data_IF_747804159770
#
_entry.id   IF_747804159770
#
_cell.length_a   1.000
_cell.length_b   1.000
_cell.length_c   1.000
_cell.angle_alpha   90.00
_cell.angle_beta   90.00
_cell.angle_gamma   90.00
#
_symmetry.space_group_name_H-M   'P 1'
#
loop_
_entity.id
_entity.type
_entity.pdbx_description
1 polymer ?
#
# COMPACT_ATOMS: atom_id res chain seq x y z
N UNK A 1 23.30 -1.07 -15.89
CA UNK A 1 23.30 -0.22 -14.11
C UNK A 1 22.94 -1.19 -12.74
N UNK A 2 22.25 -2.70 -13.29
CA UNK A 2 21.68 -3.73 -12.70
C UNK A 2 23.17 -3.95 -11.72
N UNK A 3 24.57 -4.49 -12.16
CA UNK A 3 25.37 -4.77 -11.54
C UNK A 3 26.31 -3.16 -10.71
N UNK A 4 25.07 -1.40 -10.76
CA UNK A 4 26.23 -0.89 -10.67
C UNK A 4 26.11 -0.98 -8.82
N UNK A 5 26.93 -1.00 -8.09
CA UNK A 5 27.43 -0.85 -7.07
C UNK A 5 26.80 0.75 -6.05
N UNK A 6 25.34 0.39 -5.82
CA UNK A 6 24.62 1.35 -5.61
C UNK A 6 25.10 1.83 -4.00
N UNK A 7 24.92 2.73 -3.00
CA UNK A 7 25.32 4.31 -3.46
C UNK A 7 25.92 4.70 -4.40
N UNK A 8 27.02 4.24 -4.71
CA UNK A 8 28.19 4.88 -5.44
C UNK A 8 27.60 6.01 -6.55
N UNK A 9 27.70 7.03 -7.20
CA UNK A 9 27.65 8.10 -7.75
C UNK A 9 27.60 7.90 -9.29
N UNK A 10 26.73 8.19 -9.98
CA UNK A 10 26.83 7.94 -11.11
C UNK A 10 27.56 9.73 -11.20
N UNK A 11 28.61 9.84 -12.46
CA UNK A 11 29.10 10.93 -12.39
C UNK A 11 29.29 11.19 -14.06
N UNK A 12 28.98 12.10 -14.99
CA UNK A 12 29.16 12.76 -15.82
C UNK A 12 30.32 13.33 -16.63
N UNK A 13 30.75 13.99 -15.35
CA UNK A 13 32.47 14.61 -15.24
C UNK A 13 32.56 15.28 -13.66
N UNK A 14 33.57 15.03 -13.35
CA UNK A 14 34.33 15.67 -11.78
C UNK A 14 33.46 16.20 -11.37
N UNK A 15 32.89 16.80 -10.03
CA UNK A 15 32.08 17.35 -9.21
C UNK A 15 33.27 18.98 -9.40
N UNK A 16 32.69 19.37 -9.82
CA UNK A 16 33.40 21.24 -9.78
C UNK A 16 33.11 22.08 -9.10
N UNK A 17 34.31 22.84 -8.48
CA UNK A 17 33.79 24.42 -7.24
C UNK A 17 33.37 25.14 -8.37
N UNK A 18 32.18 25.79 -7.65
CA UNK A 18 32.33 27.13 -8.59
C UNK A 18 32.20 28.44 -7.85
N UNK A 19 32.04 29.68 -8.10
CA UNK A 19 32.25 31.05 -7.62
C UNK A 19 31.64 31.33 -6.89
N UNK A 20 30.41 31.00 -6.79
CA UNK A 20 29.40 30.98 -5.54
C UNK A 20 29.21 30.33 -4.25
N UNK A 21 28.52 30.65 -2.86
CA UNK A 21 28.34 30.08 -1.81
C UNK A 21 27.53 29.21 -2.15
N UNK A 22 26.52 28.39 -3.02
CA UNK A 22 25.75 27.44 -3.52
C UNK A 22 26.25 26.15 -2.82
N UNK A 23 24.96 25.59 -2.18
CA UNK A 23 25.42 24.01 -1.75
C UNK A 23 25.69 23.39 -3.14
N UNK A 24 26.45 22.38 -2.91
CA UNK A 24 27.15 21.00 -3.98
C UNK A 24 26.80 20.00 -3.48
N UNK A 25 26.41 18.85 -4.32
CA UNK A 25 26.14 17.51 -3.77
C UNK A 25 27.55 17.04 -3.28
N UNK A 26 27.70 16.81 -1.80
CA UNK A 26 28.65 16.03 -1.08
C UNK A 26 28.95 15.37 -0.14
N UNK A 27 28.06 13.65 -0.21
CA UNK A 27 27.87 13.09 1.12
C UNK A 27 28.84 13.03 2.29
N UNK A 28 30.28 13.96 1.98
CA UNK A 28 31.56 13.89 2.86
C UNK A 28 30.88 14.55 3.80
N UNK A 29 30.35 15.95 3.39
CA UNK A 29 30.37 17.45 4.34
C UNK A 29 28.55 17.26 4.42
N UNK A 30 27.77 16.64 3.25
CA UNK A 30 26.36 17.12 4.24
C UNK A 30 25.52 15.66 4.60
N UNK A 31 25.34 15.54 5.73
CA UNK A 31 24.57 14.46 6.24
C UNK A 31 23.51 13.86 5.44
N UNK A 32 22.69 15.04 4.68
CA UNK A 32 20.85 14.83 3.90
C UNK A 32 21.66 13.86 2.94
N UNK A 33 22.85 14.37 1.80
CA UNK A 33 23.11 13.54 0.87
C UNK A 33 23.89 12.60 0.95
N UNK A 34 24.41 11.35 1.94
CA UNK A 34 24.96 10.43 2.55
C UNK A 34 23.51 9.62 2.52
N UNK A 35 22.42 10.01 2.82
CA UNK A 35 20.81 8.96 2.71
C UNK A 35 20.50 8.63 1.20
N UNK A 36 21.07 8.98 0.00
CA UNK A 36 20.84 9.06 -1.01
C UNK A 36 20.99 7.57 -1.61
N UNK A 37 19.94 6.79 -2.14
CA UNK A 37 19.96 5.49 -2.01
C UNK A 37 20.61 4.91 -3.60
N UNK A 38 20.34 5.77 -4.52
CA UNK A 38 20.45 5.53 -6.08
C UNK A 38 21.24 6.94 -6.94
N UNK A 39 22.11 7.74 -6.15
CA UNK A 39 22.46 9.20 -6.36
C UNK A 39 23.35 9.51 -8.07
N UNK A 40 22.31 9.95 -9.45
CA UNK A 40 22.43 10.11 -10.21
C UNK A 40 23.16 12.21 -10.49
N UNK A 41 24.04 12.37 -10.65
CA UNK A 41 24.40 13.51 -9.99
C UNK A 41 24.66 14.56 -11.72
N UNK A 42 23.97 15.88 -10.96
CA UNK A 42 23.77 16.95 -12.44
C UNK A 42 25.09 17.12 -13.15
N UNK A 43 25.80 17.31 -14.40
CA UNK A 43 26.78 17.89 -14.58
C UNK A 43 27.26 19.31 -14.52
N UNK A 44 26.07 20.01 -14.53
CA UNK A 44 25.87 21.53 -14.46
C UNK A 44 25.91 21.96 -12.90
N UNK A 45 27.18 22.91 -12.79
CA UNK A 45 27.20 23.45 -11.42
C UNK A 45 26.01 24.59 -11.08
N UNK A 46 25.20 24.68 -9.93
CA UNK A 46 25.82 23.36 -8.89
C UNK A 46 25.69 22.11 -9.07
N UNK A 47 26.47 21.11 -8.64
CA UNK A 47 26.10 19.57 -9.03
C UNK A 47 25.09 19.24 -7.94
N UNK A 48 24.18 18.63 -8.12
CA UNK A 48 22.91 18.34 -7.40
C UNK A 48 22.40 16.60 -7.75
N UNK A 49 22.14 15.81 -7.02
CA UNK A 49 21.63 14.65 -6.95
C UNK A 49 19.76 14.72 -7.52
N UNK A 50 19.79 14.46 -8.96
CA UNK A 50 18.78 14.36 -9.90
C UNK A 50 17.40 13.25 -9.25
N UNK A 51 18.30 12.22 -8.08
CA UNK A 51 17.25 11.04 -7.88
C UNK A 51 17.17 11.34 -6.56
N UNK A 52 17.46 12.29 -5.61
CA UNK A 52 17.26 12.12 -4.48
C UNK A 52 16.09 11.67 -3.33
N UNK A 53 14.56 11.67 -4.74
CA UNK A 53 13.48 11.07 -4.22
C UNK A 53 13.10 9.61 -3.92
N UNK A 54 14.35 8.82 -4.42
CA UNK A 54 14.44 7.32 -4.67
C UNK A 54 14.38 6.40 -2.88
N UNK A 55 13.19 6.07 -2.88
CA UNK A 55 13.20 5.63 -1.56
C UNK A 55 13.20 3.90 -2.10
N UNK A 56 13.27 2.98 -0.45
CA UNK A 56 13.74 1.96 -0.64
C UNK A 56 12.94 0.52 -1.20
N UNK A 57 11.57 0.88 -1.49
CA UNK A 57 10.88 0.09 -2.27
C UNK A 57 10.94 0.71 -3.71
N UNK A 58 10.67 1.83 -4.22
CA UNK A 58 11.35 2.30 -5.54
C UNK A 58 12.52 1.87 -5.84
N UNK A 59 13.88 2.20 -5.02
CA UNK A 59 15.15 1.17 -5.65
C UNK A 59 14.78 -0.28 -5.54
N UNK A 60 14.06 -1.05 -4.55
CA UNK A 60 13.94 -2.44 -5.06
C UNK A 60 13.12 -2.51 -6.63
N UNK A 61 12.37 -1.59 -6.92
CA UNK A 61 11.31 -1.96 -8.11
C UNK A 61 12.36 -1.21 -8.93
N UNK A 62 13.06 -0.41 -9.30
CA UNK A 62 14.01 -0.04 -10.21
C UNK A 62 15.14 -1.06 -10.46
N UNK A 63 15.71 -1.51 -9.58
CA UNK A 63 16.66 -2.87 -10.03
C UNK A 63 15.71 -4.18 -10.61
N UNK A 64 14.68 -4.56 -10.29
CA UNK A 64 13.95 -5.49 -10.73
C UNK A 64 13.83 -5.63 -12.26
N UNK A 65 13.37 -3.91 -12.32
CA UNK A 65 13.26 -3.73 -13.38
C UNK A 65 14.46 -3.78 -14.26
N UNK A 66 15.57 -3.05 -14.25
CA UNK A 66 17.24 -3.34 -14.54
C UNK A 66 17.25 -4.66 -15.14
N UNK A 67 17.16 -5.35 -13.92
CA UNK A 67 17.30 -7.16 -14.38
C UNK A 67 16.45 -7.84 -15.54
N UNK A 68 15.26 -7.12 -15.76
CA UNK A 68 14.29 -8.09 -16.15
C UNK A 68 14.70 -7.19 -17.91
N UNK A 69 15.44 -5.72 -17.86
CA UNK A 69 15.42 -5.50 -19.38
C UNK A 69 16.84 -6.15 -19.47
N UNK A 70 17.23 -5.96 -18.68
CA UNK A 70 18.77 -7.22 -18.79
C UNK A 70 18.31 -8.20 -19.72
N UNK A 71 17.74 -9.48 -19.28
CA UNK A 71 17.59 -10.40 -19.62
C UNK A 71 16.63 -10.79 -20.98
N UNK A 72 15.98 -9.82 -20.91
CA UNK A 72 14.74 -9.43 -22.36
C UNK A 72 16.07 -8.75 -23.15
N UNK A 73 16.73 -8.22 -23.26
CA UNK A 73 17.72 -7.62 -24.05
C UNK A 73 18.77 -8.51 -24.59
N UNK A 74 19.18 -9.51 -23.71
CA UNK A 74 20.34 -10.74 -23.79
C UNK A 74 19.40 -11.79 -25.03
N UNK A 75 17.88 -11.83 -24.43
CA UNK A 75 17.52 -12.75 -25.11
C UNK A 75 17.03 -12.31 -26.86
N UNK A 76 17.11 -11.23 -27.05
CA UNK A 76 17.17 -10.20 -28.51
C UNK A 76 18.02 -10.08 -29.08
N UNK A 77 19.08 -10.10 -28.33
CA UNK A 77 20.48 -10.39 -29.29
C UNK A 77 20.74 -11.94 -29.28
N UNK A 78 20.26 -13.02 -29.10
CA UNK A 78 20.16 -14.23 -29.20
C UNK A 78 19.19 -14.58 -30.20
N UNK A 79 18.28 -13.45 -30.46
CA UNK A 79 17.03 -13.71 -31.27
C UNK A 79 16.13 -14.45 -31.51
N UNK A 80 16.04 -14.59 -29.68
CA UNK A 80 14.43 -15.49 -29.19
C UNK A 80 13.53 -14.21 -28.98
N UNK A 81 13.97 -13.06 -28.87
CA UNK A 81 12.78 -12.37 -28.58
C UNK A 81 12.83 -10.53 -29.29
N UNK A 82 12.09 -10.07 -29.68
CA UNK A 82 11.80 -8.56 -30.59
C UNK A 82 11.57 -7.66 -29.37
N UNK A 83 11.76 -6.07 -29.99
CA UNK A 83 12.11 -5.13 -29.04
C UNK A 83 10.71 -4.76 -28.73
N UNK A 84 10.03 -5.24 -29.20
CA UNK A 84 8.50 -5.31 -28.68
C UNK A 84 8.41 -5.87 -27.45
N UNK A 85 8.79 -6.81 -26.72
CA UNK A 85 8.73 -7.16 -26.24
C UNK A 85 9.53 -6.78 -24.64
N UNK A 86 10.26 -5.43 -24.82
CA UNK A 86 11.44 -4.42 -24.02
C UNK A 86 10.23 -3.86 -23.81
N UNK A 87 9.30 -3.38 -24.47
CA UNK A 87 8.22 -2.27 -24.31
C UNK A 87 6.77 -2.63 -23.97
N UNK A 88 6.60 -3.95 -23.53
CA UNK A 88 5.75 -4.40 -22.80
C UNK A 88 4.81 -3.95 -21.48
N UNK A 89 3.73 -3.54 -21.95
CA UNK A 89 3.30 -2.47 -20.71
C UNK A 89 3.73 -3.66 -19.34
N UNK A 90 3.74 -2.90 -18.20
CA UNK A 90 3.68 -3.26 -16.80
C UNK A 90 2.13 -3.97 -16.63
N UNK A 91 2.74 -4.78 -15.20
CA UNK A 91 1.22 -5.46 -14.85
C UNK A 91 0.60 -5.38 -13.33
N UNK A 92 1.18 -3.45 -13.39
CA UNK A 92 1.11 -3.13 -12.08
C UNK A 92 -0.52 -3.43 -11.26
N UNK A 93 -1.54 -3.21 -11.89
CA UNK A 93 -3.07 -3.39 -11.78
C UNK A 93 -3.61 -5.07 -11.48
N UNK A 94 -2.91 -5.77 -12.59
CA UNK A 94 -3.15 -7.03 -12.76
C UNK A 94 -2.33 -8.41 -11.99
N UNK A 95 -1.50 -8.33 -12.08
CA UNK A 95 -0.42 -9.09 -11.42
C UNK A 95 0.76 -8.69 -10.52
N UNK A 96 1.12 -7.96 -10.28
CA UNK A 96 2.23 -7.40 -9.82
C UNK A 96 1.88 -7.40 -8.30
N UNK A 97 0.41 -7.01 -8.14
CA UNK A 97 0.46 -7.36 -6.48
C UNK A 97 -1.06 -7.38 -5.68
N UNK A 98 -1.41 -8.31 -4.76
CA UNK A 98 -2.35 -8.46 -4.40
C UNK A 98 -3.35 -7.43 -3.24
N UNK A 99 -2.53 -6.76 -2.84
CA UNK A 99 -2.96 -5.63 -2.02
C UNK A 99 -2.42 -4.06 -2.60
N UNK A 100 -3.58 -3.21 -2.81
CA UNK A 100 -3.03 -2.13 -2.69
C UNK A 100 -3.49 -0.87 -1.56
N UNK A 101 -3.07 0.50 -1.44
CA UNK A 101 -3.62 1.63 -1.15
C UNK A 101 -4.26 2.63 -2.42
N UNK A 102 -5.24 2.84 -1.95
CA UNK A 102 -5.95 4.04 -3.14
C UNK A 102 -5.97 5.39 -1.60
N UNK A 103 -5.30 6.40 -2.54
CA UNK A 103 -5.05 7.88 -1.79
C UNK A 103 -6.27 8.59 -2.58
N UNK A 104 -7.27 8.82 -1.98
CA UNK A 104 -8.24 9.21 -2.93
C UNK A 104 -8.50 10.99 -2.61
N UNK A 105 -7.92 11.88 -3.40
CA UNK A 105 -7.77 13.44 -2.94
C UNK A 105 -9.22 13.75 -3.86
N UNK A 106 -9.93 14.40 -2.97
CA UNK A 106 -10.91 14.97 -3.00
C UNK A 106 -11.37 16.44 -2.83
N UNK A 107 -11.91 17.35 -3.90
CA UNK A 107 -12.79 18.86 -3.71
C UNK A 107 -13.91 18.94 -4.33
N UNK A 108 -14.80 19.88 -4.21
CA UNK A 108 -16.42 20.39 -4.63
C UNK A 108 -15.97 20.73 -5.74
N UNK A 109 -15.23 21.22 -6.16
CA UNK A 109 -14.57 22.42 -7.55
C UNK A 109 -13.46 21.63 -7.98
N UNK A 110 -13.96 22.08 -9.93
CA UNK A 110 -12.32 21.53 -10.22
C UNK A 110 -10.99 22.10 -10.13
N UNK A 111 -11.02 23.48 -10.02
CA UNK A 111 -10.16 24.70 -9.68
C UNK A 111 -9.17 23.89 -8.65
N UNK A 112 -10.09 23.56 -7.72
CA UNK A 112 -9.74 23.35 -6.08
C UNK A 112 -9.24 22.04 -6.11
N UNK A 113 -9.38 21.04 -6.59
CA UNK A 113 -9.11 19.77 -6.92
C UNK A 113 -8.10 19.69 -8.06
N UNK A 114 -7.88 20.51 -8.75
CA UNK A 114 -6.06 20.44 -9.20
C UNK A 114 -4.91 21.10 -8.55
N UNK A 115 -5.47 21.53 -7.89
CA UNK A 115 -4.43 22.25 -6.77
C UNK A 115 -4.13 21.47 -6.35
N UNK A 116 -5.24 20.98 -5.22
CA UNK A 116 -5.43 20.02 -3.88
C UNK A 116 -4.73 18.32 -4.29
N UNK A 117 -4.89 17.81 -5.43
CA UNK A 117 -4.50 16.82 -5.48
C UNK A 117 -3.07 16.40 -6.22
N UNK A 118 -2.40 17.55 -6.85
CA UNK A 118 -0.48 18.05 -7.09
C UNK A 118 -0.53 18.03 -5.44
N UNK A 119 -0.89 19.05 -4.59
CA UNK A 119 -0.46 19.27 -3.24
C UNK A 119 -0.16 17.49 -2.89
N UNK A 120 -1.46 16.64 -2.74
CA UNK A 120 -1.26 15.12 -2.24
C UNK A 120 -0.33 14.59 -2.76
N UNK A 121 0.04 14.47 -3.87
CA UNK A 121 0.73 13.90 -4.65
C UNK A 121 2.03 13.72 -4.29
N UNK A 122 2.92 15.08 -4.33
CA UNK A 122 3.94 15.91 -3.88
C UNK A 122 4.33 15.07 -2.75
N UNK A 123 3.54 15.10 -1.85
CA UNK A 123 3.61 14.24 -0.28
C UNK A 123 3.84 13.04 -0.16
N UNK A 124 2.71 12.01 -1.20
CA UNK A 124 3.08 10.81 -1.70
C UNK A 124 4.27 9.91 -1.03
N UNK A 125 5.08 10.14 -1.41
CA UNK A 125 6.58 9.85 -1.26
C UNK A 125 6.87 9.90 0.62
N UNK A 126 6.32 10.64 1.20
CA UNK A 126 6.04 10.67 2.51
C UNK A 126 5.49 9.48 3.26
N UNK A 127 4.53 9.19 2.40
CA UNK A 127 3.41 8.21 3.09
C UNK A 127 4.59 6.73 2.55
N UNK A 128 5.14 6.61 0.93
CA UNK A 128 6.43 5.78 0.65
C UNK A 128 7.41 5.19 1.88
N UNK A 129 8.21 6.31 2.39
CA UNK A 129 8.79 6.24 2.94
C UNK A 129 8.64 5.79 4.59
N UNK A 130 7.57 6.41 4.99
CA UNK A 130 6.80 5.30 6.02
C UNK A 130 6.52 4.28 5.91
N UNK A 131 6.15 3.84 5.32
CA UNK A 131 5.42 2.38 4.59
C UNK A 131 6.95 1.59 4.74
N UNK A 132 8.03 2.20 4.31
CA UNK A 132 9.69 1.52 4.15
C UNK A 132 9.86 1.36 5.45
N UNK A 133 9.28 1.48 6.52
CA UNK A 133 9.94 1.44 7.64
C UNK A 133 9.42 0.33 8.41
N UNK A 134 8.25 -0.27 8.14
CA UNK A 134 7.17 -1.01 8.44
C UNK A 134 7.51 -2.80 8.60
N UNK A 135 7.95 -3.24 9.19
CA UNK A 135 8.59 -4.46 9.38
C UNK A 135 7.33 -5.78 8.59
N UNK A 136 6.19 -4.80 8.69
CA UNK A 136 5.21 -6.07 7.73
C UNK A 136 5.22 -5.84 6.37
N UNK A 137 5.77 -4.67 5.93
CA UNK A 137 5.73 -4.68 4.38
C UNK A 137 7.08 -4.87 3.62
N UNK A 138 7.33 -5.25 2.45
CA UNK A 138 8.67 -5.91 1.47
C UNK A 138 8.45 -4.70 0.86
N UNK A 139 7.65 -3.99 0.12
CA UNK A 139 7.67 -3.31 -1.12
C UNK A 139 5.90 -2.77 -1.00
N UNK A 140 6.06 -0.71 -0.92
CA UNK A 140 5.64 -0.22 -0.81
C UNK A 140 5.69 0.50 -2.77
N UNK A 141 5.26 0.55 -3.78
CA UNK A 141 5.45 0.56 -5.02
C UNK A 141 3.94 1.91 -5.37
N UNK A 142 4.47 3.44 -5.85
CA UNK A 142 3.79 4.24 -5.74
C UNK A 142 3.58 3.71 -7.27
N UNK A 143 2.30 3.79 -7.68
CA UNK A 143 2.21 3.82 -9.43
C UNK A 143 2.38 5.73 -10.06
N UNK A 144 2.63 5.67 -10.86
CA UNK A 144 3.36 7.05 -11.05
C UNK A 144 2.49 8.15 -11.34
N UNK A 145 0.79 7.82 -12.05
CA UNK A 145 0.07 8.33 -12.02
C UNK A 145 -1.07 8.46 -11.17
N UNK A 146 -2.30 9.98 -11.33
CA UNK A 146 -3.41 9.31 -10.91
C UNK A 146 -4.27 9.63 -11.73
N UNK A 147 -5.64 8.60 -11.02
CA UNK A 147 -6.55 8.54 -11.78
C UNK A 147 -7.92 9.66 -11.70
N UNK A 148 -7.99 10.66 -12.63
CA UNK A 148 -9.26 11.83 -11.92
C UNK A 148 -10.63 11.34 -12.78
N UNK A 149 -11.41 11.69 -11.67
CA UNK A 149 -13.03 11.19 -11.71
C UNK A 149 -13.95 12.64 -11.62
N UNK A 150 -15.25 12.48 -11.97
CA UNK A 150 -15.82 13.70 -11.46
C UNK A 150 -17.47 12.74 -11.25
N UNK A 151 -17.62 12.71 -9.87
CA UNK A 151 -19.37 11.85 -9.51
C UNK A 151 -20.13 13.35 -9.18
N UNK A 152 -21.27 12.28 -9.19
CA UNK A 152 -22.57 13.09 -9.32
C UNK A 152 -23.45 12.65 -7.81
N UNK A 153 -23.19 13.04 -6.82
CA UNK A 153 -23.62 12.70 -5.47
C UNK A 153 -25.17 13.52 -4.99
N UNK A 154 -26.27 12.80 -4.78
CA UNK A 154 -27.16 13.17 -3.93
C UNK A 154 -27.24 13.26 -2.49
N UNK A 155 -26.62 12.80 -2.12
CA UNK A 155 -26.65 12.59 -0.28
C UNK A 155 -24.62 12.16 0.14
N UNK A 156 -24.58 12.81 1.62
CA UNK A 156 -23.31 12.78 1.92
C UNK A 156 -22.86 11.31 2.25
N UNK A 157 -23.32 10.19 1.97
CA UNK A 157 -23.56 9.06 2.12
C UNK A 157 -22.83 8.66 0.77
N UNK A 158 -23.29 9.42 -0.07
CA UNK A 158 -22.59 8.68 -2.10
C UNK A 158 -21.67 9.65 -1.46
N UNK A 159 -21.01 10.77 -1.65
CA UNK A 159 -20.29 11.29 -1.27
C UNK A 159 -18.73 10.84 -0.94
N UNK A 160 -18.90 10.27 0.65
CA UNK A 160 -17.98 9.25 1.44
C UNK A 160 -17.61 8.13 0.50
N UNK A 161 -18.88 7.54 -0.24
CA UNK A 161 -18.43 6.56 -0.76
C UNK A 161 -17.74 6.69 -2.16
N UNK A 162 -18.15 7.71 -2.91
CA UNK A 162 -16.92 8.16 -3.98
C UNK A 162 -15.66 8.69 -3.51
N UNK A 163 -15.31 9.23 -2.15
CA UNK A 163 -14.53 9.65 -1.42
C UNK A 163 -13.14 8.37 -1.23
N UNK A 164 -13.74 7.06 -1.29
CA UNK A 164 -13.26 5.91 -0.49
C UNK A 164 -12.56 6.12 -2.24
N UNK A 165 -12.81 6.43 -3.34
CA UNK A 165 -11.73 5.90 -4.39
C UNK A 165 -12.99 4.42 -5.32
N UNK A 166 -14.35 4.15 -4.79
CA UNK A 166 -14.97 4.00 -5.66
C UNK A 166 -15.82 4.73 -6.81
N UNK A 167 -16.13 3.89 -8.18
CA UNK A 167 -16.48 4.80 -9.12
C UNK A 167 -18.16 4.71 -9.38
N UNK A 168 -18.85 4.13 -8.00
CA UNK A 168 -20.30 3.71 -8.58
C UNK A 168 -21.25 5.16 -8.95
N UNK A 169 -20.26 6.16 -8.27
CA UNK A 169 -21.61 7.68 -9.12
C UNK A 169 -20.35 8.21 -9.58
N UNK A 170 -19.96 7.66 -10.52
CA UNK A 170 -18.69 8.66 -11.77
C UNK A 170 -19.82 8.85 -12.91
N UNK A 171 -20.05 10.03 -13.04
CA UNK A 171 -20.67 10.99 -14.05
C UNK A 171 -20.49 10.14 -14.97
N UNK A 172 -21.91 9.35 -15.81
CA UNK A 172 -21.68 8.34 -17.30
C UNK A 172 -21.22 9.36 -18.50
N UNK A 173 -20.85 8.82 -19.19
CA UNK A 173 -19.65 9.04 -20.60
C UNK A 173 -18.56 9.93 -20.43
N UNK A 174 -18.12 10.02 -18.99
CA UNK A 174 -17.07 10.54 -18.80
C UNK A 174 -16.01 9.63 -18.49
N UNK A 175 -14.83 9.87 -19.68
CA UNK A 175 -13.79 8.75 -19.08
C UNK A 175 -12.98 8.85 -18.48
N UNK A 176 -12.48 8.34 -17.29
CA UNK A 176 -11.19 8.45 -16.74
C UNK A 176 -9.89 8.45 -17.10
N UNK A 177 -9.67 9.87 -16.95
CA UNK A 177 -8.09 10.26 -17.29
C UNK A 177 -7.19 10.31 -16.19
N UNK A 178 -5.47 10.15 -16.35
CA UNK A 178 -4.15 10.31 -15.62
C UNK A 178 -4.19 11.54 -15.60
N UNK A 179 -3.40 11.98 -14.75
CA UNK A 179 -2.44 13.23 -14.63
C UNK A 179 -1.78 13.26 -15.62
N UNK A 180 -1.13 12.39 -16.13
CA UNK A 180 0.02 12.58 -17.17
C UNK A 180 -0.89 12.91 -18.65
N UNK A 181 -2.01 12.22 -18.59
CA UNK A 181 -3.02 12.49 -19.89
C UNK A 181 -3.57 14.16 -20.01
N UNK A 182 -4.48 14.49 -18.80
CA UNK A 182 -4.82 15.82 -18.64
C UNK A 182 -3.82 16.93 -18.77
N UNK A 183 -2.53 16.59 -18.00
CA UNK A 183 -1.29 17.10 -18.02
C UNK A 183 -1.57 18.80 -17.20
N UNK A 184 -2.92 18.55 -16.44
CA UNK A 184 -3.50 20.01 -15.84
C UNK A 184 -2.25 21.09 -15.37
N UNK A 185 -1.96 22.26 -15.85
CA UNK A 185 -1.24 23.12 -15.26
C UNK A 185 -1.01 23.77 -13.75
N UNK A 186 -2.19 24.09 -13.21
CA UNK A 186 -2.77 24.23 -11.52
C UNK A 186 -2.16 22.36 -10.80
N UNK A 187 -2.53 21.51 -11.74
CA UNK A 187 -2.13 20.20 -10.33
C UNK A 187 -0.18 19.99 -11.05
N UNK A 188 0.32 20.28 -11.69
CA UNK A 188 1.55 20.48 -12.14
C UNK A 188 2.64 21.41 -11.15
N UNK A 189 2.27 22.71 -11.20
CA UNK A 189 2.17 23.72 -10.18
C UNK A 189 2.51 23.61 -9.08
N UNK A 190 1.34 23.01 -8.85
CA UNK A 190 1.10 22.60 -6.83
C UNK A 190 2.18 21.26 -6.78
N UNK A 191 2.49 20.28 -7.54
CA UNK A 191 2.98 18.95 -7.49
C UNK A 191 4.78 19.40 -6.95
N UNK A 192 5.41 20.68 -7.99
CA UNK A 192 6.45 21.43 -7.87
C UNK A 192 6.84 22.21 -6.57
N UNK A 193 5.61 22.67 -6.53
CA UNK A 193 5.62 23.80 -5.42
C UNK A 193 5.40 23.59 -4.33
N UNK A 194 5.35 22.35 -3.55
CA UNK A 194 5.02 21.13 -2.17
C UNK A 194 4.79 22.37 -0.83
N UNK A 195 4.82 23.28 -0.79
CA UNK A 195 5.15 24.06 0.26
C UNK A 195 5.09 25.69 -0.04
N UNK A 196 4.75 26.45 -0.61
CA UNK A 196 4.82 28.10 -0.61
C UNK A 196 4.38 28.90 -1.24
N UNK A 197 3.55 28.76 -3.01
CA UNK A 197 3.21 29.75 -3.53
C UNK A 197 1.92 29.73 -4.73
N UNK A 198 1.22 29.09 -3.89
CA UNK A 198 -0.10 28.37 -4.94
C UNK A 198 -1.21 28.64 -4.06
N UNK A 199 -2.55 29.29 -3.88
CA UNK A 199 -3.49 29.64 -3.82
C UNK A 199 -4.42 28.67 -4.13
N UNK A 200 -5.57 28.11 -2.83
CA UNK A 200 -6.30 27.34 -2.88
C UNK A 200 -7.55 28.40 -3.32
N UNK A 201 -7.55 27.89 -4.83
CA UNK A 201 -9.02 28.78 -5.10
C UNK A 201 -10.37 28.60 -3.89
N UNK A 202 -11.34 30.08 -3.74
CA UNK A 202 -12.03 29.94 -2.93
C UNK A 202 -13.36 28.93 -3.72
N UNK A 203 -14.51 29.07 -2.78
CA UNK A 203 -16.05 28.03 -3.33
C UNK A 203 -16.56 29.08 -4.56
N UNK A 204 -16.34 28.91 -5.74
CA UNK A 204 -17.14 28.45 -6.73
C UNK A 204 -18.64 29.01 -6.55
N UNK A 205 -19.89 29.66 -6.86
CA UNK A 205 -21.08 29.40 -5.91
C UNK A 205 -21.83 27.95 -6.52
N UNK A 206 -22.04 27.35 -5.87
CA UNK A 206 -22.77 26.33 -6.28
C UNK A 206 -24.39 26.89 -6.42
N UNK A 207 -24.38 26.81 -7.85
CA UNK A 207 -25.88 26.87 -8.54
C UNK A 207 -27.07 25.62 -7.86
N UNK A 208 -27.65 26.16 -6.98
CA UNK A 208 -28.69 24.83 -6.29
C UNK A 208 -29.12 24.09 -7.14
N UNK A 209 -28.26 23.10 -7.43
CA UNK A 209 -28.69 21.66 -7.95
C UNK A 209 -28.53 20.12 -7.07
N UNK A 210 -29.85 19.70 -7.03
CA UNK A 210 -30.02 18.43 -6.28
C UNK A 210 -29.01 17.47 -6.00
N UNK A 211 -27.76 17.60 -6.40
CA UNK A 211 -26.56 16.92 -6.83
C UNK A 211 -25.81 17.48 -6.95
N UNK A 212 -24.51 17.17 -5.93
CA UNK A 212 -23.18 17.72 -5.07
C UNK A 212 -22.51 17.24 -6.67
N UNK A 213 -21.48 17.91 -7.15
CA UNK A 213 -20.14 17.66 -7.95
C UNK A 213 -19.27 17.19 -7.32
N UNK A 214 -18.56 16.18 -7.12
CA UNK A 214 -17.30 15.99 -6.75
C UNK A 214 -16.61 15.24 -7.46
N UNK A 215 -14.82 16.00 -7.42
CA UNK A 215 -13.74 15.72 -8.50
C UNK A 215 -12.96 15.23 -7.55
N UNK A 216 -12.25 13.67 -8.07
CA UNK A 216 -11.41 13.12 -7.13
C UNK A 216 -10.49 12.43 -8.47
N UNK A 217 -9.23 12.82 -7.39
CA UNK A 217 -7.72 11.84 -7.99
C UNK A 217 -7.46 10.99 -7.37
N UNK A 218 -6.99 9.83 -7.49
CA UNK A 218 -7.20 8.49 -6.97
C UNK A 218 -5.66 8.08 -7.31
N UNK A 219 -4.49 7.76 -6.30
CA UNK A 219 -3.18 7.23 -6.33
C UNK A 219 -3.32 6.41 -5.94
N UNK A 220 -2.46 5.35 -6.41
CA UNK A 220 -2.55 3.81 -5.89
C UNK A 220 -0.60 3.48 -5.60
N UNK A 221 -1.00 2.62 -4.56
CA UNK A 221 0.12 1.84 -3.90
C UNK A 221 -0.01 0.63 -3.65
N UNK A 222 0.92 -0.16 -4.58
CA UNK A 222 1.23 -1.96 -4.85
C UNK A 222 1.99 -2.22 -3.42
N UNK A 223 1.24 -3.37 -2.89
CA UNK A 223 2.27 -3.45 -1.60
C UNK A 223 2.38 -5.17 -1.30
N UNK A 224 3.73 -5.46 -1.67
CA UNK A 224 4.28 -6.32 -0.83
C UNK A 224 4.39 -7.00 0.47
N UNK A 225 3.56 -7.86 0.92
CA UNK A 225 3.50 -7.96 2.45
C UNK A 225 4.72 -9.25 2.64
N UNK A 226 4.89 -8.92 4.28
CA UNK A 226 5.91 -9.68 4.79
C UNK A 226 4.64 -10.62 5.51
N UNK A 227 4.72 -11.64 5.98
CA UNK A 227 3.41 -12.83 6.81
C UNK A 227 3.02 -12.72 7.68
N UNK A 228 2.97 -10.94 8.25
CA UNK A 228 2.60 -9.97 9.66
C UNK A 228 1.66 -8.79 9.05
N UNK A 229 0.55 -9.36 9.70
CA UNK A 229 -0.37 -8.54 9.44
C UNK A 229 0.29 -6.52 9.68
N UNK A 230 0.11 -5.90 8.35
CA UNK A 230 0.73 -4.48 8.81
C UNK A 230 -0.49 -3.94 9.19
N UNK A 231 0.00 -3.50 10.96
CA UNK A 231 -1.06 -1.85 11.04
C UNK A 231 -0.14 -1.16 10.18
N UNK A 232 -0.83 -0.33 9.66
CA UNK A 232 -0.48 0.90 8.72
C UNK A 232 -1.09 2.53 9.58
N UNK A 233 -1.99 2.18 10.51
CA UNK A 233 -2.73 3.28 10.97
C UNK A 233 -2.24 4.52 11.32
N UNK A 234 -0.96 4.54 11.63
CA UNK A 234 0.16 5.66 11.94
C UNK A 234 0.36 6.31 10.91
N UNK A 235 0.85 5.27 10.06
CA UNK A 235 1.44 5.90 8.76
C UNK A 235 0.47 7.01 7.74
N UNK A 236 -0.78 6.46 7.90
CA UNK A 236 -2.06 6.76 7.42
C UNK A 236 -2.31 8.27 7.82
N UNK A 237 -2.65 7.95 8.99
CA UNK A 237 -2.71 9.13 10.22
C UNK A 237 -1.98 10.07 9.75
N UNK A 238 -0.31 9.73 9.56
CA UNK A 238 0.56 11.00 9.70
C UNK A 238 0.38 11.31 8.20
N UNK A 239 -0.04 10.67 7.48
CA UNK A 239 -0.03 11.43 6.04
C UNK A 239 -1.15 12.44 5.91
N UNK A 240 -2.29 11.76 6.40
CA UNK A 240 -3.67 12.87 6.39
C UNK A 240 -3.04 13.96 7.17
N UNK A 241 -2.35 14.31 8.31
CA UNK A 241 -2.35 15.49 8.75
C UNK A 241 -1.08 16.00 8.40
N UNK A 242 -0.02 15.57 7.50
CA UNK A 242 0.34 16.33 6.66
C UNK A 242 -0.03 17.11 5.46
N UNK A 243 -1.27 16.66 5.14
CA UNK A 243 -2.05 17.47 3.76
C UNK A 243 -2.67 18.15 4.40
N UNK A 244 -3.57 17.35 5.74
CA UNK A 244 -4.24 18.73 6.23
C UNK A 244 -3.74 19.52 6.94
N UNK A 245 -2.68 19.95 7.38
CA UNK A 245 -2.08 20.56 7.78
C UNK A 245 -1.16 22.38 7.34
N UNK A 246 -1.42 22.04 5.81
CA UNK A 246 -1.33 23.19 4.87
C UNK A 246 -2.28 24.00 5.20
N UNK A 247 -1.84 25.41 4.98
CA UNK A 247 -2.16 26.50 5.56
C UNK A 247 -3.31 27.20 4.76
N UNK A 248 -3.62 26.57 3.57
CA UNK A 248 -4.81 26.87 2.62
C UNK A 248 -5.57 25.60 2.40
N UNK A 249 -5.80 24.55 3.20
CA UNK A 249 -6.68 23.52 3.44
C UNK A 249 -7.84 24.17 3.88
N UNK A 250 -9.10 23.80 3.19
CA UNK A 250 -10.54 24.63 3.34
C UNK A 250 -11.08 23.19 3.76
N UNK A 251 -11.25 22.88 4.85
CA UNK A 251 -12.18 21.80 5.63
C UNK A 251 -13.86 21.75 4.60
N UNK A 252 -14.03 20.54 4.28
CA UNK A 252 -15.47 20.12 3.61
C UNK A 252 -15.45 20.77 2.08
N UNK A 253 -14.46 21.71 1.78
CA UNK A 253 -14.13 21.70 0.51
C UNK A 253 -13.11 20.88 -0.32
N UNK A 254 -12.04 20.38 0.43
CA UNK A 254 -10.99 19.65 0.35
C UNK A 254 -10.98 18.33 1.07
N UNK A 255 -10.59 17.21 0.86
CA UNK A 255 -10.44 15.66 1.69
C UNK A 255 -9.38 15.20 1.18
N UNK A 256 -9.10 14.12 1.60
CA UNK A 256 -7.67 13.16 1.24
C UNK A 256 -7.99 11.63 2.58
N UNK A 257 -8.83 11.12 1.54
CA UNK A 257 -8.75 9.46 1.94
C UNK A 257 -8.08 8.69 1.88
N UNK A 258 -7.37 7.60 2.14
CA UNK A 258 -6.75 6.91 2.07
C UNK A 258 -7.42 5.12 2.46
N UNK A 259 -7.86 4.30 1.39
CA UNK A 259 -8.41 2.54 1.80
C UNK A 259 -7.55 2.06 1.32
N UNK A 260 -7.73 0.44 1.97
CA UNK A 260 -7.15 -0.64 1.22
C UNK A 260 -8.03 -1.25 0.57
N UNK A 261 -7.21 -2.18 -0.93
CA UNK A 261 -8.02 -2.80 -1.59
C UNK A 261 -7.49 -3.92 -1.95
N UNK A 262 -7.71 -5.02 -2.34
CA UNK A 262 -7.68 -6.38 -3.20
C UNK A 262 -7.32 -6.31 -4.57
N UNK A 263 -6.35 -6.73 -4.87
CA UNK A 263 -6.49 -6.40 -6.64
C UNK A 263 -7.60 -6.77 -7.23
N UNK A 264 -8.75 -7.87 -7.15
CA UNK A 264 -9.78 -8.29 -7.56
C UNK A 264 -10.80 -6.75 -7.31
N UNK A 265 -10.93 -6.04 -6.24
CA UNK A 265 -11.78 -4.91 -5.38
C UNK A 265 -11.72 -3.93 -6.62
N UNK A 266 -10.09 -3.65 -7.50
CA UNK A 266 -9.88 -2.04 -7.58
C UNK A 266 -11.18 -1.92 -9.28
N UNK A 267 -11.14 -0.80 -8.98
CA UNK A 267 -12.08 0.04 -10.07
C UNK A 267 -11.66 -0.31 -11.16
N UNK A 268 -12.47 -0.92 -11.92
CA UNK A 268 -12.64 -1.20 -13.60
C UNK A 268 -11.50 -0.42 -14.71
N UNK A 269 -11.74 0.63 -14.52
CA UNK A 269 -10.81 1.98 -14.85
C UNK A 269 -9.25 2.27 -15.06
N UNK A 270 -8.70 1.19 -13.73
CA UNK A 270 -7.74 1.25 -13.81
C UNK A 270 -6.85 0.13 -14.86
N UNK A 271 -7.80 -0.98 -15.46
CA UNK A 271 -7.14 -1.71 -16.20
C UNK A 271 -7.29 -1.12 -17.74
N UNK A 272 -6.10 -1.33 -18.68
CA UNK A 272 -6.69 -1.64 -19.90
C UNK A 272 -7.20 -2.33 -20.83
N UNK A 273 -7.91 -1.67 -21.85
CA UNK A 273 -8.75 -2.06 -22.69
C UNK A 273 -7.65 -4.21 -22.63
N UNK A 274 -8.26 -5.21 -22.53
CA UNK A 274 -7.70 -6.19 -22.77
C UNK A 274 -7.00 -7.06 -21.60
N UNK A 275 -6.66 -6.25 -20.47
CA UNK A 275 -6.40 -6.52 -19.52
C UNK A 275 -7.33 -7.28 -18.63
N UNK A 276 -6.85 -9.01 -18.45
CA UNK A 276 -7.44 -9.64 -17.00
C UNK A 276 -7.37 -9.23 -16.36
N UNK A 277 -8.56 -8.83 -15.60
CA UNK A 277 -8.76 -8.71 -13.85
C UNK A 277 -8.78 -9.74 -13.41
N UNK A 278 -8.47 -9.83 -11.81
CA UNK A 278 -7.94 -10.27 -10.99
C UNK A 278 -9.55 -11.06 -10.24
N UNK A 279 -9.50 -12.05 -10.19
CA UNK A 279 -11.25 -12.70 -10.02
C UNK A 279 -10.65 -13.31 -8.32
N UNK A 280 -11.93 -12.79 -7.36
CA UNK A 280 -12.26 -13.64 -6.23
C UNK A 280 -12.09 -14.73 -6.39
N UNK A 281 -11.19 -15.51 -5.56
CA UNK A 281 -11.37 -16.72 -4.87
C UNK A 281 -12.18 -17.68 -4.69
N UNK A 282 -13.08 -18.26 -5.32
CA UNK A 282 -14.69 -19.23 -4.87
C UNK A 282 -13.54 -19.88 -3.82
N UNK A 283 -14.50 -19.74 -2.63
CA UNK A 283 -14.89 -19.94 -1.20
C UNK A 283 -14.71 -21.33 -1.31
N UNK A 284 -13.92 -22.60 -1.12
CA UNK A 284 -14.01 -23.93 -0.86
C UNK A 284 -15.14 -24.58 -0.38
N UNK A 285 -16.49 -24.82 -0.62
CA UNK A 285 -17.45 -25.67 0.20
C UNK A 285 -17.07 -26.84 0.75
N UNK A 286 -16.54 -27.37 2.08
CA UNK A 286 -15.92 -28.64 2.49
C UNK A 286 -17.37 -28.76 2.86
N UNK A 287 -17.57 -29.85 1.94
CA UNK A 287 -18.61 -30.82 2.32
C UNK A 287 -18.37 -31.23 3.82
N UNK A 288 -19.10 -31.36 4.44
CA UNK A 288 -19.24 -32.00 5.61
C UNK A 288 -19.42 -33.30 5.93
N UNK A 289 -18.68 -34.00 5.92
CA UNK A 289 -18.92 -35.10 5.85
C UNK A 289 -19.35 -35.72 6.79
N UNK A 290 -20.74 -36.05 7.07
CA UNK A 290 -21.71 -37.04 8.43
C UNK A 290 -21.15 -38.13 8.57
N UNK A 291 -20.77 -38.43 10.19
CA UNK A 291 -20.00 -39.34 10.22
C UNK A 291 -21.13 -40.42 10.51
N UNK A 292 -21.69 -41.17 9.50
CA UNK A 292 -22.40 -42.63 9.78
C UNK A 292 -22.21 -43.37 10.61
N UNK A 293 -22.65 -43.58 11.86
CA UNK A 293 -22.78 -44.68 12.50
C UNK A 293 -23.12 -45.74 12.31
N UNK A 294 -22.39 -46.83 11.82
CA UNK A 294 -22.30 -47.72 11.82
C UNK A 294 -22.36 -48.91 13.32
N UNK A 295 -23.49 -49.08 14.23
CA UNK A 295 -23.96 -49.98 15.43
C UNK A 295 -23.10 -50.77 14.92
N UNK A 296 -22.29 -51.64 16.01
CA UNK A 296 -22.34 -53.29 15.86
C UNK A 296 -23.20 -53.87 16.96
N UNK A 297 -23.82 -54.32 16.32
CA UNK A 297 -24.44 -55.79 17.76
C UNK A 297 -23.06 -56.59 18.24
N UNK A 298 -23.75 -56.74 19.47
CA UNK A 298 -23.20 -57.56 20.76
C UNK A 298 -23.23 -58.87 20.61
N UNK A 299 -21.99 -59.35 21.20
CA UNK A 299 -22.88 -61.01 21.27
C UNK A 299 -21.47 -62.06 20.20
N UNK A 300 -20.36 -62.65 20.98
CA UNK A 300 -19.87 -64.00 21.06
C UNK A 300 -18.62 -64.21 21.53
N UNK A 301 -18.62 -65.27 22.37
CA UNK A 301 -17.74 -65.05 23.55
C UNK A 301 -16.50 -66.23 23.32
N UNK A 302 -15.77 -66.49 23.81
CA UNK A 302 -14.51 -67.05 24.70
C UNK A 302 -13.25 -67.97 23.64
N UNK A 303 -12.02 -68.31 24.33
CA UNK A 303 -11.10 -68.96 23.72
C UNK A 303 -9.44 -68.33 23.42
N UNK A 304 -8.95 -69.00 24.52
CA UNK A 304 -7.48 -68.25 24.51
C UNK A 304 -6.51 -69.02 23.68
N UNK A 305 -5.26 -67.94 23.29
CA UNK A 305 -4.18 -68.44 23.77
C UNK A 305 -2.82 -67.22 23.59
N UNK A 306 -2.02 -67.20 24.50
CA UNK A 306 -0.67 -66.39 24.31
C UNK A 306 0.07 -67.19 23.60
N UNK A 307 1.02 -67.27 22.70
CA UNK A 307 3.05 -66.65 23.76
C UNK A 307 3.34 -65.31 22.84
N UNK A 308 4.35 -65.19 24.33
CA UNK A 308 5.01 -63.38 24.38
C UNK A 308 6.20 -63.70 22.85
N UNK A 309 6.40 -62.19 22.36
CA UNK A 309 8.09 -61.96 22.51
C UNK A 309 8.02 -60.63 22.16
N UNK A 310 8.97 -59.96 22.82
CA UNK A 310 9.54 -58.51 22.74
C UNK A 310 9.72 -57.86 21.77
N UNK A 311 9.54 -56.46 22.04
CA UNK A 311 9.98 -55.47 22.23
C UNK A 311 11.05 -54.98 21.10
N UNK A 312 11.12 -53.96 20.12
CA UNK A 312 12.09 -52.74 19.66
C UNK A 312 10.81 -52.27 18.42
N UNK A 313 10.78 -50.31 19.22
CA UNK A 313 11.16 -49.51 19.25
C UNK A 313 11.01 -49.00 17.64
N UNK A 314 10.30 -48.08 17.17
CA UNK A 314 10.58 -47.62 16.16
C UNK A 314 9.26 -45.96 16.55
N UNK A 315 9.91 -44.86 16.74
CA UNK A 315 9.32 -43.65 16.65
C UNK A 315 9.18 -43.06 15.41
N UNK A 316 7.80 -43.29 14.58
CA UNK A 316 7.30 -42.63 13.09
C UNK A 316 7.71 -40.87 13.75
N UNK A 317 8.50 -40.08 12.74
CA UNK A 317 8.56 -38.65 12.57
C UNK A 317 7.47 -38.41 11.77
N UNK A 318 6.45 -37.44 12.20
CA UNK A 318 5.46 -37.06 11.49
C UNK A 318 5.74 -35.23 11.69
N UNK A 319 6.49 -34.78 10.48
CA UNK A 319 6.42 -33.64 10.30
C UNK A 319 5.75 -32.95 9.37
N UNK A 320 4.23 -32.65 9.41
CA UNK A 320 3.68 -31.68 9.06
C UNK A 320 2.89 -30.53 9.67
N UNK A 321 3.27 -29.56 9.98
CA UNK A 321 2.66 -28.41 10.78
C UNK A 321 2.41 -27.81 9.06
N UNK A 322 0.66 -27.77 8.64
CA UNK A 322 0.21 -26.89 7.97
C UNK A 322 0.14 -25.33 9.08
N UNK A 323 0.77 -24.31 8.51
CA UNK A 323 0.60 -23.27 9.09
C UNK A 323 -0.70 -22.40 8.54
N UNK A 324 -1.69 -22.67 9.41
CA UNK A 324 -3.02 -21.67 9.08
C UNK A 324 -2.90 -20.33 9.29
N UNK A 325 -2.63 -20.05 7.65
CA UNK A 325 -2.74 -18.33 7.11
C UNK A 325 -4.06 -17.74 8.31
N UNK A 326 -4.18 -16.92 8.81
CA UNK A 326 -5.28 -16.19 9.25
C UNK A 326 -5.53 -15.41 8.05
N UNK A 327 -6.85 -15.84 7.82
CA UNK A 327 -7.50 -15.31 6.62
C UNK A 327 -8.69 -13.91 7.30
N UNK A 328 -7.75 -12.63 6.58
CA UNK A 328 -8.02 -11.33 6.79
C UNK A 328 -9.85 -11.12 6.22
N UNK A 329 -10.45 -11.79 6.02
CA UNK A 329 -11.97 -11.99 5.19
C UNK A 329 -12.52 -11.44 6.57
N UNK A 330 -12.38 -12.31 7.72
CA UNK A 330 -13.20 -11.96 8.84
C UNK A 330 -13.01 -11.09 10.00
N UNK A 331 -11.75 -10.35 9.30
CA UNK A 331 -11.78 -8.74 10.35
C UNK A 331 -11.97 -7.69 9.62
N UNK A 332 -12.21 -7.44 8.19
CA UNK A 332 -12.68 -6.81 7.46
C UNK A 332 -14.28 -6.57 7.54
N UNK A 333 -14.96 -8.08 7.72
CA UNK A 333 -16.44 -7.37 8.19
C UNK A 333 -16.69 -6.71 9.31
N UNK A 334 -15.69 -7.22 10.27
CA UNK A 334 -15.67 -6.51 11.94
C UNK A 334 -15.67 -4.72 11.46
N UNK A 335 -14.96 -4.24 10.57
CA UNK A 335 -14.52 -2.82 10.99
C UNK A 335 -16.13 -2.27 9.79
N UNK A 336 -16.39 -3.17 8.47
CA UNK A 336 -17.60 -2.60 7.97
C UNK A 336 -18.90 -2.66 9.35
N UNK A 337 -19.01 -3.72 9.71
CA UNK A 337 -20.09 -3.91 10.75
C UNK A 337 -20.16 -2.43 12.01
N UNK A 338 -19.00 -2.63 12.41
CA UNK A 338 -18.67 -1.04 13.31
C UNK A 338 -18.99 0.32 12.98
N UNK A 339 -18.57 0.23 11.50
CA UNK A 339 -19.33 1.47 10.98
C UNK A 339 -20.24 1.66 10.58
N UNK A 340 -21.64 1.15 10.91
CA UNK A 340 -23.11 0.73 10.61
C UNK A 340 -23.79 0.93 11.82
N UNK A 341 -23.23 1.18 13.22
CA UNK A 341 -24.02 1.43 14.25
C UNK A 341 -24.30 2.80 14.56
N UNK A 342 -25.53 3.04 14.65
CA UNK A 342 -25.61 4.44 15.02
C UNK A 342 -25.90 5.07 16.34
N UNK A 343 -25.50 6.37 16.88
CA UNK A 343 -25.29 6.49 18.66
C UNK A 343 -26.12 6.46 19.06
N UNK A 344 -26.44 5.36 20.00
CA UNK A 344 -27.49 5.65 20.78
C UNK A 344 -27.87 4.33 21.20
N UNK A 345 -27.11 3.44 21.56
CA UNK A 345 -27.41 2.53 23.54
C UNK A 345 -25.78 2.60 23.96
N UNK A 346 -25.69 2.94 25.05
CA UNK A 346 -24.53 2.47 25.96
C UNK A 346 -24.58 1.03 26.29
N UNK A 347 -23.46 0.25 26.04
CA UNK A 347 -23.70 -0.88 26.80
C UNK A 347 -22.97 -1.13 28.44
N UNK A 348 -23.33 -1.47 29.36
CA UNK A 348 -22.93 -2.04 31.25
C UNK A 348 -21.77 -2.58 30.70
N UNK A 349 -20.96 -2.21 31.48
CA UNK A 349 -19.03 -2.38 31.96
C UNK A 349 -19.57 -4.77 31.97
N UNK A 350 -18.83 -5.13 31.33
CA UNK A 350 -18.42 -6.44 31.72
C UNK A 350 -17.16 -6.41 32.52
N UNK A 351 -16.83 -7.16 33.36
CA UNK A 351 -15.52 -6.69 34.56
C UNK A 351 -14.70 -7.87 34.00
N UNK A 352 -13.97 -8.41 32.83
CA UNK A 352 -13.01 -9.64 32.87
C UNK A 352 -12.09 -9.33 33.96
N UNK A 353 -12.14 -10.42 34.97
CA UNK A 353 -11.15 -10.65 36.18
C UNK A 353 -9.87 -12.04 35.83
N UNK A 354 -8.95 -11.28 35.98
CA UNK A 354 -7.64 -11.86 35.46
C UNK A 354 -7.67 -13.03 36.61
N UNK A 355 -7.60 -13.94 36.60
CA UNK A 355 -7.19 -15.01 37.35
C UNK A 355 -5.63 -15.55 36.19
N UNK A 356 -4.10 -15.17 36.99
CA UNK A 356 -2.56 -16.14 37.28
C UNK A 356 -3.01 -17.06 38.35
N UNK A 357 -2.08 -18.06 38.33
CA UNK A 357 -1.78 -18.98 39.11
C UNK A 357 0.21 -18.88 39.29
N UNK A 358 0.04 -18.47 40.93
CA UNK A 358 1.44 -18.59 41.44
C UNK A 358 1.90 -19.69 41.62
N UNK A 359 3.20 -20.14 41.18
CA UNK A 359 3.55 -20.99 41.87
C UNK A 359 5.19 -20.43 42.42
N UNK A 360 5.45 -20.90 43.85
CA UNK A 360 6.50 -20.79 44.74
C UNK A 360 7.51 -21.58 44.16
N UNK A 361 8.63 -20.74 44.66
CA UNK A 361 10.16 -21.01 44.97
C UNK A 361 10.78 -20.35 45.98
N UNK A 362 11.59 -20.75 47.00
CA UNK A 362 11.98 -19.66 48.36
C UNK A 362 12.87 -19.37 47.94
N UNK A 363 13.36 -18.63 48.64
CA UNK A 363 14.98 -17.90 49.31
C UNK A 363 15.95 -17.96 48.90
N UNK A 364 16.96 -16.39 48.84
CA UNK A 364 18.43 -16.75 50.36
C UNK A 364 18.04 -15.24 49.48
N UNK A 365 18.31 -14.59 51.15
CA UNK A 365 18.54 -13.19 51.37
C UNK A 365 20.18 -12.82 51.21
N UNK A 366 20.38 -11.61 51.24
CA UNK A 366 22.02 -10.93 51.88
C UNK A 366 21.72 -9.33 51.07
N UNK A 367 21.54 -8.75 51.50
CA UNK A 367 22.24 -7.56 52.68
C UNK A 367 22.89 -6.28 52.32
N UNK A 368 22.80 -5.26 52.55
CA UNK A 368 23.83 -4.28 52.46
C UNK A 368 24.08 -3.42 51.20
N UNK A 369 23.44 -2.42 50.87
CA UNK A 369 24.28 -0.83 51.09
C UNK A 369 25.64 -0.78 50.80
N UNK A 370 25.83 0.16 49.80
CA UNK A 370 26.07 1.21 49.62
C UNK A 370 25.48 1.97 48.23
#
# INVERSE_FOLDING_TARGET
MNYWNWPQPVLLKPIEDGPLHMKVWNPKIYHGDRFHLMPIITPAYPSMCATHNVSLSTKAVILRELKRGGDIVEKIFLGQLRWSDLFAKHTFFSKDYKYYLNITASSTSKEAQSVWSGLVEAKLRHLVIALDKKASIDVAHPFPKGFERVHSCKDEKEIEVAKSGLTRFQVKGTKTATTDETNDPAHVAALESANGSINMPGLGQTEDSNNHTLHTTTYYIGLELKPLVPDISSETHMFKNMCTSWAQYQPGINDVTITHVRNYDLPEDVFHPGETRPVRPKKKVIKKVEPTTTKRPIDAVDGQEIPENASKRRVSGNGITAAATADWSTWIDIQRLSNMRHPGKTPSAIRFVLRSPMKHASSCGYLLAD
#
